data_IF_005784512787
#
_entry.id   IF_005784512787
#
_cell.length_a   1.000
_cell.length_b   1.000
_cell.length_c   1.000
_cell.angle_alpha   90.00
_cell.angle_beta   90.00
_cell.angle_gamma   90.00
#
_symmetry.space_group_name_H-M   'P 1'
#
loop_
_entity.id
_entity.type
_entity.pdbx_description
1 polymer ?
#
# COMPACT_ATOMS: atom_id res chain seq x y z
N UNK A 1 0.22 -1.46 12.55
CA UNK A 1 0.01 -0.18 13.23
C UNK A 1 0.82 1.30 12.80
N UNK A 2 2.35 0.68 12.50
CA UNK A 2 3.20 1.83 11.35
C UNK A 2 2.65 1.88 9.82
N UNK A 3 1.35 1.24 9.42
CA UNK A 3 1.26 1.36 7.60
C UNK A 3 1.18 2.44 6.99
N UNK A 4 1.04 3.61 7.61
CA UNK A 4 0.93 4.73 6.94
C UNK A 4 2.00 5.47 7.13
N UNK A 5 3.00 5.34 8.07
CA UNK A 5 4.42 5.88 7.92
C UNK A 5 5.27 4.77 7.28
N UNK A 6 5.00 3.76 6.85
CA UNK A 6 5.93 3.17 5.92
C UNK A 6 5.21 3.42 4.43
N UNK A 7 4.17 3.29 4.15
CA UNK A 7 3.93 4.23 2.77
C UNK A 7 3.98 5.92 2.97
N UNK A 8 4.33 6.75 3.13
CA UNK A 8 4.51 8.02 3.89
C UNK A 8 6.32 7.78 3.41
N UNK A 9 7.08 7.04 3.91
CA UNK A 9 8.75 6.72 3.68
C UNK A 9 8.80 6.52 2.21
N UNK A 10 7.82 5.88 1.64
CA UNK A 10 7.79 5.53 0.21
C UNK A 10 7.15 6.62 -0.94
N UNK A 11 7.10 7.78 -0.22
CA UNK A 11 6.27 9.27 -0.77
C UNK A 11 4.77 8.79 -1.30
N UNK A 12 4.43 7.68 -0.67
CA UNK A 12 2.96 6.96 -0.89
C UNK A 12 1.70 7.64 0.62
N UNK A 13 0.62 7.09 0.17
CA UNK A 13 -0.26 7.69 0.61
C UNK A 13 -0.70 5.95 1.27
N UNK A 14 -1.26 5.70 2.22
CA UNK A 14 -1.87 3.93 2.48
C UNK A 14 -2.98 4.20 1.62
N UNK A 15 -3.33 3.35 1.37
CA UNK A 15 -4.35 2.92 0.19
C UNK A 15 -5.49 2.87 0.98
N UNK A 16 -7.47 3.78 0.85
CA UNK A 16 -8.33 3.10 0.95
C UNK A 16 -8.71 1.95 0.21
N UNK A 17 -9.67 1.60 0.43
CA UNK A 17 -10.92 0.50 0.03
C UNK A 17 -11.49 0.61 -1.79
N UNK A 18 -11.91 2.41 -2.02
CA UNK A 18 -11.53 2.83 -3.13
C UNK A 18 -10.90 2.56 -4.20
N UNK A 19 -9.58 3.01 -3.54
CA UNK A 19 -8.30 2.95 -4.06
C UNK A 19 -7.90 1.34 -4.40
N UNK A 20 -8.57 0.60 -3.60
CA UNK A 20 -7.39 -1.36 -4.05
C UNK A 20 -8.68 -1.82 -4.81
N UNK A 21 -9.75 -0.92 -4.77
CA UNK A 21 -11.05 -1.58 -5.96
C UNK A 21 -10.55 -0.84 -7.03
N UNK A 22 -10.06 0.41 -7.17
CA UNK A 22 -9.59 0.75 -8.81
C UNK A 22 -8.37 0.07 -9.08
N UNK A 23 -7.64 -0.49 -8.60
CA UNK A 23 -6.49 -1.46 -8.87
C UNK A 23 -7.16 -2.85 -8.98
N UNK A 24 -8.01 -3.39 -8.36
CA UNK A 24 -8.73 -4.31 -8.88
C UNK A 24 -9.07 -4.37 -10.56
N UNK A 25 -10.34 -3.22 -10.48
CA UNK A 25 -10.83 -2.41 -11.90
C UNK A 25 -10.04 -2.77 -13.20
N UNK A 26 -8.86 -2.27 -12.62
CA UNK A 26 -7.25 -2.07 -13.64
C UNK A 26 -6.68 -3.36 -13.85
N UNK A 27 -7.17 -4.86 -13.21
CA UNK A 27 -6.65 -5.88 -13.79
C UNK A 27 -5.48 -6.03 -12.68
N UNK A 28 -5.38 -4.95 -11.12
CA UNK A 28 -4.72 -5.45 -9.95
C UNK A 28 -4.92 -6.65 -9.51
N UNK A 29 -4.07 -7.45 -9.17
CA UNK A 29 -4.56 -8.81 -7.85
C UNK A 29 -2.57 -8.79 -7.35
N UNK A 30 -2.94 -9.19 -5.83
CA UNK A 30 -1.67 -9.56 -5.26
C UNK A 30 -1.85 -10.49 -4.14
N UNK A 31 -2.63 -11.65 -4.00
CA UNK A 31 -3.30 -12.75 -3.17
C UNK A 31 -2.62 -12.79 -1.90
N UNK A 32 -2.45 -11.33 -0.93
CA UNK A 32 -2.05 -11.59 0.19
C UNK A 32 -2.42 -10.04 0.93
N UNK A 33 -3.09 -10.20 2.39
CA UNK A 33 -3.60 -9.35 2.72
C UNK A 33 -2.44 -8.04 3.04
N UNK A 34 -3.13 -6.90 2.92
CA UNK A 34 -2.07 -5.95 2.95
C UNK A 34 -2.72 -5.04 4.04
N UNK A 35 -2.36 -3.78 4.94
CA UNK A 35 -3.23 -2.92 5.62
C UNK A 35 -3.41 -1.72 4.94
N UNK A 36 -4.90 -1.02 4.86
CA UNK A 36 -5.16 0.17 4.08
C UNK A 36 -5.58 0.60 5.27
N UNK A 37 -6.05 1.87 4.92
CA UNK A 37 -7.22 3.00 5.56
C UNK A 37 -8.21 2.06 6.63
N UNK A 38 -8.47 3.04 7.55
CA UNK A 38 -9.12 2.86 8.31
C UNK A 38 -8.98 1.05 9.20
N UNK A 39 -8.16 0.62 8.96
CA UNK A 39 -7.86 -0.54 9.53
C UNK A 39 -8.43 -1.77 9.01
N UNK A 40 -8.60 -1.73 7.80
CA UNK A 40 -8.98 -3.15 6.99
C UNK A 40 -7.43 -3.63 6.34
N UNK A 41 -7.47 -4.79 6.25
CA UNK A 41 -6.43 -5.90 5.32
C UNK A 41 -7.36 -6.03 4.28
N UNK A 42 -7.02 -5.71 3.06
CA UNK A 42 -7.25 -6.13 1.97
C UNK A 42 -6.23 -6.47 0.75
N UNK A 43 -6.93 -7.19 0.07
CA UNK A 43 -6.68 -7.41 -1.30
C UNK A 43 -7.39 -8.23 -2.75
N UNK A 44 -6.99 -7.58 -3.67
CA UNK A 44 -8.02 -8.31 -5.06
C UNK A 44 -7.53 -9.19 -5.34
N UNK A 45 -8.38 -9.93 -6.09
CA UNK A 45 -8.54 -11.43 -6.67
C UNK A 45 -9.07 -10.94 -8.07
N UNK A 46 -8.53 -11.44 -9.26
CA UNK A 46 -8.87 -11.22 -10.81
C UNK A 46 -9.84 -12.72 -10.98
N UNK A 47 -11.26 -12.36 -11.35
CA UNK A 47 -12.19 -14.01 -11.71
C UNK A 47 -11.18 -14.52 -12.01
N UNK A 48 -10.13 -13.99 -13.36
CA UNK A 48 -9.92 -14.82 -14.48
C UNK A 48 -8.76 -16.03 -13.51
N UNK A 49 -8.08 -15.54 -12.39
CA UNK A 49 -7.35 -16.25 -12.18
C UNK A 49 -8.29 -17.46 -11.03
N UNK A 50 -8.91 -16.50 -10.45
CA UNK A 50 -9.91 -17.62 -9.39
C UNK A 50 -10.42 -19.03 -10.41
N UNK A 51 -10.89 -17.96 -11.35
CA UNK A 51 -11.51 -19.53 -12.87
C UNK A 51 -10.30 -20.57 -12.95
N UNK A 52 -9.00 -20.17 -13.07
CA UNK A 52 -7.81 -20.82 -13.01
C UNK A 52 -7.76 -22.11 -11.97
N UNK A 53 -7.50 -21.46 -10.75
CA UNK A 53 -7.52 -21.98 -9.68
C UNK A 53 -8.32 -23.09 -9.07
N UNK A 54 -9.97 -22.46 -9.65
CA UNK A 54 -10.56 -24.06 -9.47
C UNK A 54 -10.16 -25.09 -10.54
N UNK A 55 -9.94 -24.99 -11.51
CA UNK A 55 -9.46 -26.30 -11.83
C UNK A 55 -8.03 -26.86 -11.44
N UNK A 56 -7.28 -26.40 -10.49
CA UNK A 56 -6.22 -26.68 -10.09
C UNK A 56 -6.35 -27.69 -8.75
N UNK A 57 -6.82 -28.72 -8.47
CA UNK A 57 -6.74 -29.83 -7.42
C UNK A 57 -5.66 -29.23 -5.93
N UNK A 58 -6.48 -28.76 -4.88
CA UNK A 58 -6.19 -28.42 -3.50
C UNK A 58 -5.28 -27.17 -4.06
N UNK A 59 -5.92 -26.30 -4.57
CA UNK A 59 -5.69 -24.57 -4.84
C UNK A 59 -6.63 -23.96 -4.95
N UNK A 60 -7.36 -24.36 -4.79
CA UNK A 60 -9.31 -23.93 -5.14
C UNK A 60 -9.53 -22.15 -4.11
N UNK A 61 -8.63 -22.31 -3.26
CA UNK A 61 -9.18 -21.44 -2.40
C UNK A 61 -7.88 -20.29 -1.68
N UNK A 62 -6.58 -21.03 -2.77
CA UNK A 62 -5.39 -19.76 -2.52
C UNK A 62 -5.51 -18.05 -2.55
N UNK A 63 -6.35 -17.70 -3.41
CA UNK A 63 -6.32 -16.35 -3.60
C UNK A 63 -7.74 -15.65 -2.91
N UNK A 64 -8.53 -16.58 -2.45
CA UNK A 64 -9.66 -16.37 -2.27
C UNK A 64 -10.87 -16.18 -3.20
N UNK A 65 -11.68 -15.41 -2.99
CA UNK A 65 -12.36 -14.66 -4.02
C UNK A 65 -12.28 -14.32 -5.04
N UNK A 66 -13.45 -14.09 -5.88
CA UNK A 66 -13.18 -12.81 -7.24
C UNK A 66 -13.71 -11.68 -6.48
N UNK A 67 -12.82 -10.12 -6.43
CA UNK A 67 -12.82 -8.76 -5.96
C UNK A 67 -12.30 -8.62 -4.62
N UNK A 68 -12.73 -7.71 -4.08
CA UNK A 68 -11.98 -7.56 -3.31
C UNK A 68 -12.29 -8.00 -1.89
N UNK A 69 -11.35 -8.98 -0.96
CA UNK A 69 -11.18 -9.66 -0.19
C UNK A 69 -10.89 -8.97 0.97
N UNK A 70 -11.08 -9.49 2.25
CA UNK A 70 -11.29 -8.57 3.68
C UNK A 70 -11.80 -8.14 4.16
N UNK A 71 -11.24 -6.84 5.01
CA UNK A 71 -12.14 -6.22 6.27
C UNK A 71 -11.91 -5.63 7.03
N UNK A 72 -12.20 -5.22 7.88
CA UNK A 72 -11.84 -4.42 9.18
C UNK A 72 -11.36 -5.13 10.09
N UNK A 73 -9.94 -5.00 10.45
CA UNK A 73 -9.18 -6.01 11.91
C UNK A 73 -8.99 -5.13 12.84
N UNK A 74 -9.89 -5.47 14.01
CA UNK A 74 -9.99 -5.34 14.98
C UNK A 74 -8.59 -4.80 15.85
N UNK A 75 -7.71 -6.04 15.39
CA UNK A 75 -6.38 -5.89 16.23
C UNK A 75 -4.75 -5.47 15.15
N UNK A 76 -5.08 -4.66 15.36
CA UNK A 76 -4.07 -3.35 14.73
C UNK A 76 -2.55 -4.03 14.69
N UNK A 77 -2.28 -5.12 15.23
CA UNK A 77 -1.30 -5.41 15.87
C UNK A 77 -0.60 -6.44 15.00
N UNK A 78 -1.57 -7.21 14.24
CA UNK A 78 -1.55 -8.06 13.63
C UNK A 78 -0.59 -8.43 12.01
N UNK A 79 0.10 -9.02 11.80
CA UNK A 79 1.30 -8.92 10.64
C UNK A 79 0.66 -9.03 9.53
N UNK A 80 0.30 -7.70 8.19
CA UNK A 80 0.02 -8.26 7.33
C UNK A 80 1.01 -7.03 6.22
N UNK A 81 1.12 -7.56 4.72
CA UNK A 81 1.71 -6.52 4.29
C UNK A 81 1.26 -5.28 4.73
N UNK A 82 1.57 -4.26 3.00
CA UNK A 82 0.99 -2.84 3.71
C UNK A 82 0.61 -2.52 2.08
N UNK A 83 -0.80 -1.94 1.56
CA UNK A 83 -0.95 -1.82 0.59
C UNK A 83 -0.91 -0.04 0.63
N UNK A 84 -0.05 0.50 -0.34
CA UNK A 84 0.41 1.81 -0.18
C UNK A 84 -0.17 2.04 -1.83
N UNK A 85 -0.98 3.29 -1.60
CA UNK A 85 -1.57 3.85 -3.42
C UNK A 85 -0.60 4.77 -3.92
N UNK A 86 -0.15 5.62 -4.22
CA UNK A 86 0.54 6.53 -5.15
C UNK A 86 1.82 6.71 -5.93
N UNK A 87 2.18 7.57 -6.54
CA UNK A 87 2.97 7.75 -7.90
C UNK A 87 3.96 7.96 -7.19
N UNK A 88 5.23 7.97 -7.21
CA UNK A 88 6.74 8.58 -6.92
C UNK A 88 7.00 9.21 -7.62
N UNK A 89 6.17 10.50 -7.73
CA UNK A 89 6.72 11.69 -8.83
C UNK A 89 8.37 11.98 -8.66
N UNK A 90 9.11 11.91 -8.74
CA UNK A 90 10.34 12.36 -8.59
C UNK A 90 10.00 13.95 -8.38
N UNK A 91 10.26 14.35 -7.29
CA UNK A 91 10.00 16.02 -7.16
C UNK A 91 10.95 16.54 -8.22
N UNK A 92 10.09 17.60 -8.95
CA UNK A 92 10.63 18.42 -9.50
C UNK A 92 11.97 19.36 -8.76
N UNK A 93 13.07 20.02 -9.44
CA UNK A 93 13.61 20.56 -8.59
C UNK A 93 13.09 22.03 -8.16
N UNK A 94 12.15 22.50 -9.49
CA UNK A 94 11.04 23.87 -8.40
C UNK A 94 10.46 23.06 -7.46
N UNK A 95 9.88 22.21 -7.23
CA UNK A 95 9.00 21.59 -5.99
C UNK A 95 9.88 21.38 -4.98
N UNK A 96 11.07 21.04 -5.50
CA UNK A 96 11.73 20.61 -4.06
C UNK A 96 12.42 21.74 -3.26
N UNK A 97 12.45 22.69 -3.71
CA UNK A 97 13.29 24.41 -3.58
C UNK A 97 12.22 24.92 -3.15
N UNK A 98 10.61 25.00 -3.46
CA UNK A 98 9.61 25.23 -2.61
C UNK A 98 9.39 24.71 -1.52
N UNK A 99 9.61 23.34 -1.05
CA UNK A 99 9.67 23.01 0.08
C UNK A 99 10.91 23.06 1.15
N UNK A 100 11.77 23.13 0.46
CA UNK A 100 12.99 23.80 1.40
C UNK A 100 12.59 25.40 1.76
N UNK A 101 12.24 26.25 1.11
CA UNK A 101 11.99 27.45 1.40
C UNK A 101 10.78 27.60 1.97
N UNK A 102 10.17 26.97 2.63
CA UNK A 102 9.03 26.88 3.33
C UNK A 102 9.41 26.93 4.85
N UNK A 103 8.52 28.05 5.16
CA UNK A 103 8.71 28.31 6.73
C UNK A 103 7.82 27.42 7.33
N UNK A 104 8.34 26.48 7.77
CA UNK A 104 8.01 25.14 8.99
C UNK A 104 7.01 25.77 9.94
N UNK A 105 6.00 25.20 9.82
CA UNK A 105 4.96 25.58 11.27
C UNK A 105 5.41 24.53 12.14
N UNK A 106 5.06 25.06 13.04
CA UNK A 106 5.44 24.38 14.71
C UNK A 106 4.30 22.85 14.44
N UNK A 107 4.89 21.64 14.71
CA UNK A 107 4.45 20.46 14.61
C UNK A 107 4.39 20.17 15.98
N UNK A 108 2.78 19.29 15.76
CA UNK A 108 2.41 18.86 17.09
C UNK A 108 3.38 17.38 17.60
N UNK A 109 3.21 17.14 18.78
CA UNK A 109 3.65 16.36 18.93
C UNK A 109 3.77 14.90 18.36
N UNK A 110 2.13 14.43 17.95
CA UNK A 110 1.26 13.56 17.15
C UNK A 110 2.25 13.43 15.81
N UNK A 111 2.67 14.59 14.72
CA UNK A 111 3.39 14.55 13.96
C UNK A 111 4.35 14.64 14.21
N UNK A 112 5.45 14.75 14.81
CA UNK A 112 6.60 14.76 15.12
C UNK A 112 6.80 13.31 15.43
N UNK A 113 5.95 12.69 15.81
CA UNK A 113 5.96 10.98 16.14
C UNK A 113 6.01 10.39 14.57
N UNK A 114 5.14 10.91 14.30
CA UNK A 114 4.63 10.23 12.92
C UNK A 114 6.32 10.25 11.75
N UNK A 115 6.18 11.94 11.83
CA UNK A 115 7.49 12.21 11.32
C UNK A 115 8.67 11.42 11.61
N UNK A 116 8.85 10.72 13.07
CA UNK A 116 10.20 10.10 13.03
C UNK A 116 9.91 8.33 13.03
N UNK A 117 8.63 8.17 12.84
CA UNK A 117 8.37 6.74 12.47
C UNK A 117 8.83 6.96 10.83
N UNK A 118 8.48 8.00 10.19
CA UNK A 118 8.81 7.90 8.63
C UNK A 118 9.74 7.87 8.47
N UNK A 119 10.56 8.25 9.19
CA UNK A 119 12.12 8.08 8.75
C UNK A 119 12.96 7.27 9.44
N UNK A 120 12.22 6.66 10.22
CA UNK A 120 12.92 5.15 10.75
C UNK A 120 12.96 4.64 9.17
N UNK A 121 11.30 4.40 8.99
CA UNK A 121 11.30 3.35 7.77
C UNK A 121 12.16 3.67 6.54
N UNK A 122 12.30 5.23 6.16
CA UNK A 122 13.39 5.02 5.17
C UNK A 122 14.60 5.05 4.59
N UNK A 123 14.91 4.89 6.72
CA UNK A 123 16.52 4.12 6.42
C UNK A 123 16.28 2.64 6.31
N UNK A 124 15.03 1.95 6.32
CA UNK A 124 15.00 0.31 6.13
C UNK A 124 14.41 -0.14 4.77
N UNK A 125 14.55 1.39 3.76
CA UNK A 125 13.79 0.85 2.40
C UNK A 125 14.68 0.26 1.76
N UNK A 126 16.02 0.14 1.75
CA UNK A 126 16.90 -0.76 0.77
C UNK A 126 16.56 -2.09 1.33
N UNK A 127 16.42 -2.14 2.48
CA UNK A 127 16.39 -3.81 2.89
C UNK A 127 14.77 -4.29 3.04
N UNK A 128 13.88 -3.62 2.77
CA UNK A 128 12.56 -3.86 2.96
C UNK A 128 11.95 -4.73 0.57
N UNK A 129 11.45 -5.81 1.24
CA UNK A 129 10.80 -6.50 -0.08
C UNK A 129 9.89 -5.44 -0.29
N UNK A 130 9.51 -5.57 -1.73
CA UNK A 130 8.91 -4.48 -2.64
C UNK A 130 8.10 -5.70 -3.33
N UNK A 131 7.09 -6.01 -3.50
CA UNK A 131 6.39 -6.90 -4.92
C UNK A 131 5.74 -5.88 -5.60
N UNK A 132 6.06 -5.34 -6.60
CA UNK A 132 5.20 -4.59 -7.61
C UNK A 132 4.22 -5.62 -8.03
N UNK A 133 2.74 -5.37 -7.63
CA UNK A 133 1.65 -6.06 -8.55
C UNK A 133 1.67 -5.78 -10.15
N UNK A 134 1.64 -6.40 -10.50
CA UNK A 134 1.20 -6.11 -11.95
C UNK A 134 2.12 -5.01 -12.71
N UNK A 135 3.48 -5.43 -12.31
CA UNK A 135 4.84 -4.50 -12.89
C UNK A 135 4.60 -3.82 -13.72
N UNK A 136 4.26 -3.64 -15.25
CA UNK A 136 3.94 -2.94 -16.05
C UNK A 136 2.63 -1.67 -15.60
N UNK A 137 1.85 -2.25 -15.24
CA UNK A 137 1.03 -1.43 -14.87
C UNK A 137 1.68 -0.49 -13.56
N UNK A 138 2.62 -0.77 -12.58
CA UNK A 138 3.08 -0.06 -11.95
C UNK A 138 3.84 1.32 -12.71
N UNK A 139 4.59 1.06 -13.70
CA UNK A 139 5.17 1.79 -14.23
C UNK A 139 4.99 2.79 -14.93
N UNK A 140 3.48 2.42 -15.65
CA UNK A 140 2.47 3.29 -16.45
C UNK A 140 1.55 4.18 -15.99
N UNK A 141 1.35 3.89 -14.55
CA UNK A 141 -0.12 4.44 -13.79
C UNK A 141 0.90 6.02 -13.39
#
# INVERSE_FOLDING_TARGET
>A
KDAKAVCAAYGAQLADYSQVEEAYDKGGEWCGYGWSADQMALYPTQKTTWDKLQGVKGHQHDCGRPGINGGYIGNENVKFGINCYGYKPKMTPLEKELLDNSTPMPMTRREKRFEKKVNEYRKKLPDMLVSPFNYDNWSQV
#
